data_IF_493025641941
#
_entry.id   IF_493025641941
#
_cell.length_a   1.000
_cell.length_b   1.000
_cell.length_c   1.000
_cell.angle_alpha   90.00
_cell.angle_beta   90.00
_cell.angle_gamma   90.00
#
_symmetry.space_group_name_H-M   'P 1'
#
loop_
_entity.id
_entity.type
_entity.pdbx_description
1 polymer ?
#
# COMPACT_ATOMS: atom_id res chain seq x y z
N UNK A 1 1.39 -10.82 -12.90
CA UNK A 1 2.67 -10.67 -11.37
C UNK A 1 2.97 -12.18 -11.19
N UNK A 2 4.13 -12.32 -11.24
CA UNK A 2 5.20 -13.74 -11.13
C UNK A 2 5.80 -13.79 -9.79
N UNK A 3 5.69 -14.67 -9.26
CA UNK A 3 6.33 -14.62 -7.69
C UNK A 3 7.96 -14.15 -7.82
N UNK A 4 8.25 -14.27 -8.68
CA UNK A 4 9.89 -13.69 -8.50
C UNK A 4 9.05 -12.21 -8.50
N UNK A 5 8.27 -11.71 -9.08
CA UNK A 5 8.10 -10.16 -9.03
C UNK A 5 7.53 -9.67 -6.88
N UNK A 6 7.05 -10.62 -6.64
CA UNK A 6 7.05 -11.06 -5.12
C UNK A 6 8.21 -10.70 -4.67
N UNK A 7 9.28 -11.67 -4.90
CA UNK A 7 10.42 -11.55 -4.13
C UNK A 7 10.96 -10.13 -4.25
N UNK A 8 11.22 -9.63 -5.70
CA UNK A 8 11.50 -8.27 -5.95
C UNK A 8 11.10 -6.93 -4.82
N UNK A 9 9.81 -6.87 -4.88
CA UNK A 9 9.10 -6.33 -4.08
C UNK A 9 9.00 -6.15 -2.98
N UNK A 10 8.99 -8.00 -2.07
CA UNK A 10 9.39 -8.14 -0.65
C UNK A 10 10.79 -7.82 -0.12
N UNK A 11 12.48 -7.60 -0.90
CA UNK A 11 13.70 -7.51 -0.88
C UNK A 11 13.00 -5.52 -0.76
N UNK A 12 12.45 -4.97 -1.79
CA UNK A 12 12.84 -3.58 -1.76
C UNK A 12 11.56 -2.82 -0.66
N UNK A 13 10.29 -3.59 -0.47
CA UNK A 13 9.09 -3.07 0.83
C UNK A 13 10.45 -3.52 2.22
N UNK A 14 10.88 -4.22 2.57
CA UNK A 14 11.87 -5.01 3.95
C UNK A 14 12.43 -3.52 4.51
N UNK A 15 12.88 -2.82 3.30
CA UNK A 15 13.92 -1.82 3.76
C UNK A 15 13.05 -0.34 4.26
N UNK A 16 11.80 -0.85 4.06
CA UNK A 16 10.57 1.09 4.41
C UNK A 16 9.89 0.53 5.36
N UNK A 17 9.32 -0.82 5.56
CA UNK A 17 8.50 -1.11 6.36
C UNK A 17 8.84 -2.29 7.99
N UNK A 18 7.84 -1.85 8.81
CA UNK A 18 8.35 -2.71 9.93
C UNK A 18 7.71 -4.14 9.40
N UNK A 19 8.37 -5.16 10.42
CA UNK A 19 8.37 -6.53 10.07
C UNK A 19 7.05 -6.57 11.35
N UNK A 20 6.13 -6.55 10.75
CA UNK A 20 4.56 -6.99 11.22
C UNK A 20 4.37 -8.34 11.69
N UNK A 21 5.17 -8.97 12.50
CA UNK A 21 5.18 -10.81 12.93
C UNK A 21 3.69 -10.69 13.67
N UNK A 22 3.40 -12.11 13.31
CA UNK A 22 2.58 -12.06 13.06
C UNK A 22 2.00 -12.59 15.13
N UNK A 23 0.66 -12.43 15.80
CA UNK A 23 0.63 -12.42 16.78
C UNK A 23 -1.11 -13.54 16.91
N UNK A 24 -0.26 -14.28 17.73
CA UNK A 24 -1.49 -15.52 18.41
C UNK A 24 -2.58 -14.58 19.12
N UNK A 25 -3.59 -15.21 18.59
CA UNK A 25 -4.93 -14.37 19.27
C UNK A 25 -5.53 -15.56 20.10
N UNK A 26 -5.60 -15.85 21.58
CA UNK A 26 -5.93 -16.68 22.36
C UNK A 26 -7.53 -16.36 22.57
N UNK A 27 -8.06 -15.25 22.62
CA UNK A 27 -9.40 -15.04 22.38
C UNK A 27 -10.07 -15.67 21.36
N UNK A 28 -9.59 -15.24 20.47
CA UNK A 28 -10.12 -16.09 18.65
C UNK A 28 -9.95 -17.19 18.49
N UNK A 29 -8.76 -17.96 19.03
CA UNK A 29 -8.08 -19.06 19.18
C UNK A 29 -9.42 -20.11 19.97
N UNK A 30 -9.67 -19.36 21.28
CA UNK A 30 -10.25 -20.30 22.28
C UNK A 30 -12.07 -20.04 21.68
N UNK A 31 -12.40 -19.14 21.21
CA UNK A 31 -13.81 -18.79 20.58
C UNK A 31 -13.85 -20.27 19.47
N UNK A 32 -12.76 -20.14 18.51
CA UNK A 32 -13.18 -21.09 16.89
C UNK A 32 -12.90 -22.30 17.20
N UNK A 33 -11.64 -22.57 17.90
CA UNK A 33 -11.02 -23.84 18.24
C UNK A 33 -10.23 -24.13 17.04
N UNK A 34 -9.67 -22.78 16.33
CA UNK A 34 -8.65 -22.70 15.74
C UNK A 34 -7.45 -21.86 16.09
N UNK A 35 -6.06 -22.37 15.32
CA UNK A 35 -5.03 -21.48 16.04
C UNK A 35 -5.49 -19.98 15.21
N UNK A 36 -5.65 -19.15 15.67
CA UNK A 36 -5.77 -17.53 15.07
C UNK A 36 -4.76 -16.64 15.31
N UNK A 37 -4.14 -16.20 14.08
CA UNK A 37 -2.88 -15.44 14.46
C UNK A 37 -3.34 -13.60 13.63
N UNK A 38 -3.24 -12.67 13.80
CA UNK A 38 -3.38 -11.53 13.44
C UNK A 38 -1.40 -11.28 12.51
N UNK A 39 -2.04 -10.70 11.34
CA UNK A 39 -0.66 -9.61 11.02
C UNK A 39 -0.91 -8.10 10.91
N UNK A 40 -0.52 -7.64 11.66
CA UNK A 40 -0.88 -6.49 12.35
C UNK A 40 -0.63 -5.48 11.84
N UNK A 41 -1.11 -4.96 10.10
CA UNK A 41 -0.53 -3.99 9.41
C UNK A 41 -1.03 -2.41 9.87
N UNK A 42 -1.71 -2.82 10.64
CA UNK A 42 -2.08 -1.15 11.58
C UNK A 42 -0.30 -1.39 12.45
N UNK A 43 0.20 -2.03 12.68
CA UNK A 43 1.37 -1.57 13.29
C UNK A 43 2.34 -0.78 12.18
N UNK A 44 2.25 -0.86 10.93
CA UNK A 44 3.38 0.04 9.31
C UNK A 44 3.43 1.52 10.30
N UNK A 45 4.31 2.24 9.86
CA UNK A 45 4.71 3.87 10.43
C UNK A 45 3.39 4.03 9.69
N UNK A 46 3.21 4.07 8.63
CA UNK A 46 1.79 4.91 8.60
C UNK A 46 0.42 4.74 9.18
N UNK A 47 0.55 3.25 9.86
CA UNK A 47 -0.35 2.96 10.80
C UNK A 47 -1.89 1.95 9.33
N UNK A 48 -0.88 1.61 8.19
CA UNK A 48 -1.95 0.73 7.26
C UNK A 48 -0.69 0.19 6.24
N UNK A 49 -1.10 -1.41 5.58
CA UNK A 49 -0.34 -1.42 4.59
C UNK A 49 0.06 -0.57 3.64
N UNK A 50 -0.33 0.23 2.87
CA UNK A 50 -0.22 1.17 1.90
C UNK A 50 0.59 1.63 1.71
N UNK A 51 1.87 1.59 2.48
CA UNK A 51 3.25 2.03 2.33
C UNK A 51 4.25 1.30 1.33
N UNK A 52 3.54 -0.16 1.52
CA UNK A 52 4.29 -1.15 1.34
C UNK A 52 3.69 -1.28 -1.02
N UNK A 53 2.34 -0.83 -1.18
CA UNK A 53 2.74 -1.17 -2.74
C UNK A 53 3.03 0.70 -2.89
N UNK A 54 2.91 1.87 -2.16
CA UNK A 54 3.35 2.79 -2.35
C UNK A 54 4.90 2.74 -3.00
N UNK A 55 5.41 2.44 -2.04
CA UNK A 55 7.09 2.43 -2.03
C UNK A 55 7.51 1.54 -3.08
N UNK A 56 7.34 0.11 -3.48
CA UNK A 56 7.44 -0.77 -4.25
C UNK A 56 7.12 0.12 -5.95
N UNK A 57 5.99 0.65 -5.88
CA UNK A 57 5.79 1.53 -7.11
C UNK A 57 6.64 2.52 -7.30
N UNK A 58 7.53 3.12 -6.73
CA UNK A 58 8.49 4.46 -6.55
C UNK A 58 9.48 3.54 -7.65
N UNK A 59 10.00 2.46 -6.46
CA UNK A 59 11.04 1.82 -7.12
C UNK A 59 10.99 1.52 -8.21
N UNK A 60 10.14 0.87 -9.14
CA UNK A 60 9.90 1.05 -10.36
C UNK A 60 9.97 2.12 -11.59
N UNK A 61 9.69 3.02 -10.53
CA UNK A 61 10.02 4.47 -11.51
C UNK A 61 11.53 4.38 -12.32
N UNK A 62 10.86 5.12 -13.37
CA UNK A 62 12.77 6.26 -13.60
C UNK A 62 13.19 7.08 -12.96
N UNK A 63 14.26 7.44 -13.11
CA UNK A 63 14.60 8.68 -12.75
C UNK A 63 14.17 10.04 -13.41
N UNK A 64 13.77 9.37 -14.39
CA UNK A 64 12.85 10.86 -15.23
C UNK A 64 11.60 10.79 -14.34
N UNK A 65 10.72 10.44 -14.13
CA UNK A 65 9.09 9.89 -13.73
C UNK A 65 9.36 10.78 -12.17
N UNK A 66 10.79 10.30 -11.25
CA UNK A 66 11.23 10.67 -9.87
C UNK A 66 11.40 11.49 -9.81
N UNK A 67 12.20 12.36 -10.91
CA UNK A 67 12.21 14.13 -11.18
C UNK A 67 11.25 14.79 -11.43
N UNK A 68 10.08 14.13 -12.17
CA UNK A 68 9.10 14.85 -12.29
C UNK A 68 8.24 15.10 -11.06
N UNK A 69 8.16 14.10 -9.95
CA UNK A 69 7.48 14.03 -9.25
C UNK A 69 6.11 13.56 -9.29
N UNK A 70 5.71 13.11 -7.75
CA UNK A 70 4.27 12.59 -8.01
C UNK A 70 2.79 12.86 -7.70
N UNK A 71 1.94 12.32 -7.81
CA UNK A 71 0.31 13.06 -7.50
C UNK A 71 -0.38 11.59 -7.47
N UNK A 72 -0.82 11.34 -6.39
CA UNK A 72 -2.51 10.90 -5.98
C UNK A 72 -3.45 11.06 -5.40
N UNK A 73 -4.68 10.82 -5.53
CA UNK A 73 -5.89 11.88 -4.76
C UNK A 73 -6.36 10.60 -4.07
N UNK A 74 -6.21 11.37 -2.92
CA UNK A 74 -6.69 10.11 -1.96
C UNK A 74 -6.98 11.17 -0.41
N UNK A 75 -8.15 10.69 0.40
CA UNK A 75 -7.86 10.87 1.76
C UNK A 75 -7.70 10.48 2.61
N UNK A 76 -7.05 8.94 2.36
CA UNK A 76 -7.22 8.03 3.84
C UNK A 76 -5.45 7.31 3.30
N UNK A 77 -5.78 6.08 3.99
CA UNK A 77 -3.97 5.45 3.96
C UNK A 77 -3.13 5.48 2.86
N UNK A 78 -3.46 5.49 1.44
CA UNK A 78 -3.34 5.48 0.27
C UNK A 78 -2.35 6.89 0.62
N UNK A 79 -2.76 8.06 0.77
CA UNK A 79 -2.45 9.35 0.60
C UNK A 79 -1.19 9.47 1.63
N UNK A 80 -0.97 8.84 3.09
CA UNK A 80 -0.09 8.70 4.29
C UNK A 80 0.60 7.75 3.00
N UNK A 81 0.44 6.66 2.42
CA UNK A 81 1.31 6.27 1.90
C UNK A 81 2.55 6.53 1.08
N UNK A 82 1.86 6.74 0.21
CA UNK A 82 2.58 7.86 -0.64
C UNK A 82 3.86 8.68 -0.56
N UNK A 83 2.72 9.77 0.46
CA UNK A 83 3.77 10.93 0.88
C UNK A 83 4.50 10.47 2.11
N UNK A 84 4.96 9.11 2.75
CA UNK A 84 5.87 8.56 3.82
C UNK A 84 6.65 8.00 2.85
N UNK A 85 6.64 7.10 1.45
CA UNK A 85 7.20 6.72 0.76
C UNK A 85 7.68 7.46 -0.09
N UNK A 86 7.30 8.77 -0.89
CA UNK A 86 7.69 9.68 -1.46
C UNK A 86 9.40 10.30 -0.48
N UNK A 87 8.43 10.73 0.80
CA UNK A 87 9.76 11.53 1.72
C UNK A 87 10.97 10.58 2.07
N UNK A 88 11.15 9.09 2.08
CA UNK A 88 12.04 8.02 2.19
C UNK A 88 12.71 8.09 1.15
N UNK A 89 12.07 8.01 -0.35
CA UNK A 89 12.99 8.64 -2.16
C UNK A 89 13.02 9.59 -2.20
N UNK A 90 13.08 11.17 -1.16
CA UNK A 90 13.67 11.90 -1.62
C UNK A 90 12.90 12.37 -3.34
N UNK A 91 11.10 12.27 -3.25
CA UNK A 91 10.58 12.46 -4.48
C UNK A 91 9.36 13.28 -3.97
N UNK A 92 9.31 14.80 -4.72
CA UNK A 92 8.64 15.65 -4.51
C UNK A 92 7.05 14.47 -4.96
N UNK A 93 5.75 14.46 -3.89
CA UNK A 93 4.62 14.79 -3.79
C UNK A 93 3.53 15.51 -3.66
N UNK A 94 2.71 15.37 -4.44
CA UNK A 94 1.27 16.19 -4.57
C UNK A 94 0.34 15.01 -4.30
N UNK A 95 -0.74 15.47 -2.68
CA UNK A 95 -2.04 14.94 -2.29
C UNK A 95 -3.06 16.31 -3.04
N UNK A 96 -3.73 15.26 -3.70
CA UNK A 96 -5.43 15.42 -3.80
C UNK A 96 -6.33 15.00 -2.78
N UNK A 97 -6.68 15.73 -2.60
CA UNK A 97 -7.80 15.67 -1.13
C UNK A 97 -9.74 16.38 -1.28
N UNK A 98 -10.46 15.59 -1.07
CA UNK A 98 -11.71 16.25 -1.26
C UNK A 98 -11.39 17.74 -0.17
N UNK A 99 -12.57 18.22 -0.17
CA UNK A 99 -12.60 19.82 0.65
C UNK A 99 -12.87 19.41 2.10
N UNK A 100 -14.31 18.33 2.31
CA UNK A 100 -14.42 17.91 3.25
C UNK A 100 -13.69 17.06 4.11
N UNK A 101 -12.34 16.89 3.59
CA UNK A 101 -11.31 16.23 4.19
C UNK A 101 -10.92 16.59 5.69
N UNK A 102 -11.02 15.99 6.91
CA UNK A 102 -11.02 16.19 8.31
C UNK A 102 -9.44 16.68 8.09
N UNK A 103 -9.35 17.29 9.10
CA UNK A 103 -7.92 18.43 9.02
C UNK A 103 -6.88 17.38 9.62
N UNK A 104 -7.40 16.57 10.80
CA UNK A 104 -6.03 15.21 11.11
C UNK A 104 -5.37 14.52 10.13
N UNK A 105 -6.07 14.07 8.61
CA UNK A 105 -5.74 13.42 7.55
C UNK A 105 -4.94 14.29 6.64
N UNK A 106 -5.18 15.93 6.50
CA UNK A 106 -4.36 16.91 5.89
C UNK A 106 -3.16 17.41 6.85
N UNK A 107 -2.92 17.22 8.08
CA UNK A 107 -1.85 17.08 9.10
C UNK A 107 -0.87 16.38 8.61
N UNK A 108 -1.22 14.89 9.02
CA UNK A 108 -0.50 14.04 9.36
C UNK A 108 0.20 13.87 8.08
N UNK A 109 -0.72 13.76 6.48
CA UNK A 109 -0.21 13.84 5.21
C UNK A 109 0.93 14.73 4.87
N UNK A 110 0.48 16.16 5.21
CA UNK A 110 1.99 17.63 5.24
C UNK A 110 2.84 17.28 6.40
N UNK A 111 2.64 16.51 7.58
CA UNK A 111 3.76 15.80 8.26
C UNK A 111 4.36 14.98 7.51
N UNK A 112 4.51 14.50 6.09
CA UNK A 112 5.15 13.58 5.75
C UNK A 112 5.86 14.56 4.61
N UNK A 113 5.67 15.88 4.47
CA UNK A 113 6.35 16.85 3.21
C UNK A 113 5.44 17.05 2.03
N UNK A 114 4.90 16.39 2.31
CA UNK A 114 3.64 16.08 0.66
C UNK A 114 2.85 17.54 0.49
N UNK A 115 3.09 18.11 -0.49
CA UNK A 115 2.10 18.75 -1.14
C UNK A 115 0.65 18.64 -0.89
N UNK A 116 -0.38 19.28 -0.12
CA UNK A 116 -1.46 18.88 -0.38
C UNK A 116 -2.70 19.96 -0.70
N UNK A 117 -3.52 19.32 -1.79
CA UNK A 117 -4.11 20.33 -1.93
C UNK A 117 -5.57 19.65 -2.05
N UNK A 118 -6.65 21.04 -1.78
CA UNK A 118 -8.25 20.55 -1.49
C UNK A 118 -8.66 20.94 -2.73
N UNK A 119 -9.58 19.60 -3.78
CA UNK A 119 -10.06 19.57 -4.78
C UNK A 119 -11.74 18.64 -4.73
N UNK A 120 -12.82 19.26 -5.34
CA UNK A 120 -13.60 18.69 -5.17
C UNK A 120 -14.38 18.40 -3.33
N UNK A 121 -15.48 17.89 -3.61
CA UNK A 121 -16.52 17.70 -2.87
C UNK A 121 -16.61 15.87 -2.36
N UNK A 122 -16.12 15.35 -2.91
CA UNK A 122 -16.10 13.46 -3.12
C UNK A 122 -14.80 13.53 -3.82
N UNK A 123 -14.61 11.88 -3.92
CA UNK A 123 -13.54 11.21 -4.21
C UNK A 123 -13.34 11.45 -5.71
N UNK A 124 -14.31 11.08 -6.25
CA UNK A 124 -14.17 11.18 -7.77
C UNK A 124 -13.94 12.66 -8.96
N UNK A 125 -14.02 13.44 -8.07
CA UNK A 125 -13.98 15.15 -8.45
C UNK A 125 -12.53 15.14 -7.99
N UNK A 126 -11.76 15.21 -6.64
CA UNK A 126 -10.28 14.72 -6.31
C UNK A 126 -9.84 14.15 -7.21
N UNK A 127 -10.21 12.75 -7.79
CA UNK A 127 -9.40 12.01 -8.11
C UNK A 127 -9.17 12.57 -10.00
N UNK A 128 -10.30 13.34 -10.75
CA UNK A 128 -10.47 14.14 -11.78
C UNK A 128 -9.41 15.31 -11.88
N UNK A 129 -9.47 16.27 -10.55
CA UNK A 129 -8.67 17.60 -10.77
C UNK A 129 -7.33 16.82 -10.62
N UNK A 130 -6.49 15.57 -9.68
CA UNK A 130 -5.78 15.52 -9.39
C UNK A 130 -5.07 14.83 -10.88
N UNK A 131 -5.81 14.06 -11.88
CA UNK A 131 -5.74 13.66 -13.28
C UNK A 131 -5.15 15.18 -13.93
N UNK A 132 -5.93 15.82 -14.06
CA UNK A 132 -5.89 17.00 -14.60
C UNK A 132 -4.48 17.85 -14.65
N UNK A 133 -4.20 17.87 -12.85
CA UNK A 133 -2.85 18.90 -12.33
C UNK A 133 -1.81 17.56 -12.70
N UNK A 134 -1.77 16.60 -12.74
CA UNK A 134 -0.97 15.69 -13.08
C UNK A 134 -0.19 16.20 -14.46
N UNK A 135 -1.10 16.28 -15.45
CA UNK A 135 -0.84 16.27 -17.20
C UNK A 135 -0.43 18.01 -16.87
N UNK A 136 -1.12 18.75 -15.93
CA UNK A 136 -0.76 20.38 -15.98
C UNK A 136 0.95 20.14 -15.75
N UNK A 137 1.19 19.72 -14.59
CA UNK A 137 2.67 19.53 -13.76
C UNK A 137 3.21 18.50 -14.32
N UNK A 138 3.51 18.04 -15.46
CA UNK A 138 3.80 16.83 -15.86
C UNK A 138 4.21 15.81 -14.65
N UNK A 139 2.99 15.25 -13.61
CA UNK A 139 3.26 14.50 -12.61
C UNK A 139 3.26 13.20 -12.57
N UNK A 140 3.63 12.06 -12.03
CA UNK A 140 3.63 10.81 -12.58
C UNK A 140 2.31 10.52 -11.12
N UNK A 141 1.48 10.15 -12.13
CA UNK A 141 0.46 9.58 -10.88
C UNK A 141 0.51 8.36 -10.76
N UNK A 142 -0.03 8.06 -9.34
CA UNK A 142 -0.19 7.08 -8.79
C UNK A 142 -1.27 6.53 -8.16
N UNK A 143 -1.60 5.12 -8.72
CA UNK A 143 -3.17 5.12 -8.50
C UNK A 143 -3.25 4.22 -7.33
N UNK A 144 -4.46 4.77 -6.61
CA UNK A 144 -4.85 3.97 -5.01
C UNK A 144 -5.04 2.28 -4.91
N UNK A 145 -5.77 1.76 -5.86
CA UNK A 145 -5.70 0.50 -6.33
C UNK A 145 -6.04 -0.15 -7.82
N UNK A 146 -5.77 0.57 -9.03
CA UNK A 146 -5.63 0.11 -10.08
C UNK A 146 -4.16 0.67 -10.76
N UNK A 147 -2.96 -0.11 -9.86
CA UNK A 147 -2.07 -0.24 -10.50
C UNK A 147 -1.01 -1.41 -9.99
N UNK A 148 -0.65 -2.06 -10.96
CA UNK A 148 -0.01 -3.38 -10.81
C UNK A 148 1.32 -3.53 -9.99
N UNK A 149 2.29 -2.10 -9.82
CA UNK A 149 3.38 -2.35 -9.10
C UNK A 149 3.12 -2.03 -7.87
N UNK A 150 1.76 -1.34 -7.10
CA UNK A 150 1.17 -1.13 -6.29
C UNK A 150 0.26 -2.31 -5.36
N UNK A 151 -0.03 -2.75 -6.41
CA UNK A 151 -0.29 -4.48 -5.75
C UNK A 151 -0.13 -5.57 -5.72
N UNK A 152 1.20 -5.43 -6.58
CA UNK A 152 2.67 -6.41 -5.79
C UNK A 152 3.32 -5.82 -4.71
N UNK A 153 3.43 -4.62 -4.52
CA UNK A 153 3.86 -3.98 -2.69
C UNK A 153 2.83 -4.76 -2.34
N UNK A 154 1.52 -4.68 -2.14
CA UNK A 154 0.92 -4.54 -1.28
C UNK A 154 0.73 -6.11 -0.61
N UNK A 155 1.13 -7.42 -2.18
CA UNK A 155 1.14 -8.70 -1.96
C UNK A 155 2.48 -9.38 -0.86
N UNK A 156 3.30 -8.73 -0.81
CA UNK A 156 4.09 -8.39 -0.13
C UNK A 156 4.10 -9.47 1.54
N UNK A 157 3.02 -8.60 2.05
CA UNK A 157 1.91 -9.02 3.17
C UNK A 157 2.36 -10.84 3.08
N UNK A 158 1.25 -11.27 2.16
CA UNK A 158 1.50 -13.12 2.10
C UNK A 158 2.46 -13.37 2.12
N UNK A 159 4.11 -12.72 1.22
CA UNK A 159 4.73 -13.19 1.48
C UNK A 159 5.64 -13.33 2.46
N UNK A 160 5.28 -12.23 3.45
CA UNK A 160 6.06 -12.15 5.21
C UNK A 160 5.03 -13.41 6.12
N UNK A 161 3.61 -13.51 5.63
CA UNK A 161 3.06 -14.81 6.54
C UNK A 161 3.33 -16.03 5.76
N UNK A 162 3.40 -16.13 4.85
CA UNK A 162 3.92 -18.08 4.15
C UNK A 162 5.01 -17.95 4.82
N UNK A 163 6.16 -17.05 4.72
CA UNK A 163 7.31 -17.29 5.53
C UNK A 163 7.48 -17.72 6.99
N UNK A 164 6.68 -16.81 7.58
CA UNK A 164 6.52 -16.74 8.82
C UNK A 164 5.51 -18.52 9.55
N UNK A 165 4.70 -18.81 9.02
CA UNK A 165 3.55 -19.41 9.05
C UNK A 165 3.46 -20.17 8.07
N UNK A 166 4.13 -21.24 7.47
CA UNK A 166 4.28 -22.63 6.03
C UNK A 166 3.12 -23.10 5.88
N UNK A 167 2.26 -23.57 7.27
CA UNK A 167 1.36 -24.21 7.49
C UNK A 167 0.17 -23.55 7.57
N UNK A 168 -0.28 -22.36 6.80
CA UNK A 168 -1.28 -21.79 7.30
C UNK A 168 -2.49 -22.56 6.00
N UNK A 169 -3.91 -23.22 6.82
CA UNK A 169 -4.68 -23.37 6.32
C UNK A 169 -5.55 -22.17 5.40
N UNK A 170 -5.90 -21.20 6.34
CA UNK A 170 -6.68 -19.67 5.74
C UNK A 170 -5.91 -18.68 6.22
N UNK A 171 -6.24 -17.84 4.91
CA UNK A 171 -5.81 -16.13 4.87
C UNK A 171 -6.85 -15.57 4.65
N UNK A 172 -7.31 -14.87 6.14
CA UNK A 172 -8.76 -13.98 5.67
C UNK A 172 -8.20 -12.80 5.38
N UNK A 173 -8.67 -11.75 4.58
CA UNK A 173 -8.07 -11.06 3.57
C UNK A 173 -9.14 -9.79 3.81
N UNK A 174 -9.41 -8.74 4.44
CA UNK A 174 -10.21 -7.94 4.07
C UNK A 174 -10.33 -7.17 2.82
N UNK A 175 -11.60 -7.00 1.81
CA UNK A 175 -11.39 -6.66 0.59
C UNK A 175 -12.01 -5.29 0.31
N UNK A 176 -11.41 -4.55 -0.40
CA UNK A 176 -12.19 -3.31 -0.79
C UNK A 176 -11.65 -3.10 -2.16
N UNK A 177 -10.73 -1.74 -2.05
CA UNK A 177 -10.61 -1.41 -3.44
C UNK A 177 -9.88 -2.32 -4.91
N UNK A 178 -9.72 -3.66 -4.16
CA UNK A 178 -9.40 -4.54 -5.62
C UNK A 178 -7.72 -5.55 -4.95
N UNK A 179 -7.32 -4.01 -4.51
CA UNK A 179 -5.47 -5.09 -3.96
C UNK A 179 -5.49 -6.17 -3.57
N UNK A 180 -6.55 -6.21 -2.72
CA UNK A 180 -6.24 -7.28 -1.49
C UNK A 180 -6.67 -8.47 -2.26
N UNK A 181 -7.10 -8.41 -3.29
CA UNK A 181 -7.36 -9.79 -4.40
C UNK A 181 -6.49 -10.61 -4.92
N UNK A 182 -5.57 -9.78 -5.27
CA UNK A 182 -3.55 -9.77 -5.91
C UNK A 182 -3.28 -10.85 -4.61
N UNK A 183 -2.92 -10.91 -3.03
CA UNK A 183 -2.88 -11.16 -1.94
C UNK A 183 -3.41 -12.66 -2.43
N UNK A 184 -4.51 -13.17 -2.67
CA UNK A 184 -5.05 -14.23 -3.37
C UNK A 184 -4.33 -15.22 -4.41
N UNK A 185 -4.27 -13.99 -5.44
CA UNK A 185 -3.65 -14.65 -6.59
C UNK A 185 -1.51 -15.39 -5.89
N UNK A 186 -1.02 -14.48 -4.82
CA UNK A 186 0.22 -15.21 -4.76
C UNK A 186 0.32 -16.63 -3.74
N UNK A 187 -0.91 -16.75 -2.80
CA UNK A 187 -1.44 -18.14 -2.09
C UNK A 187 -1.52 -19.12 -3.26
N UNK A 188 -2.10 -18.77 -4.31
CA UNK A 188 -2.70 -19.35 -5.35
C UNK A 188 -1.19 -19.98 -6.15
N UNK A 189 -0.33 -19.13 -6.30
CA UNK A 189 0.70 -19.13 -7.45
C UNK A 189 2.09 -20.06 -6.07
N UNK A 190 2.02 -19.98 -5.25
CA UNK A 190 2.65 -20.44 -4.51
C UNK A 190 2.09 -22.13 -3.80
N UNK A 191 1.05 -21.98 -3.97
CA UNK A 191 0.72 -23.77 -3.80
C UNK A 191 0.24 -24.59 -5.54
N UNK A 192 0.48 -23.48 -6.79
CA UNK A 192 0.79 -24.21 -7.35
C UNK A 192 2.40 -25.01 -7.74
N UNK A 193 2.92 -24.16 -7.48
CA UNK A 193 4.35 -24.23 -7.21
C UNK A 193 4.96 -25.20 -6.42
N UNK A 194 4.47 -25.80 -5.26
CA UNK A 194 4.65 -26.36 -4.81
C UNK A 194 5.37 -25.91 -3.25
N UNK A 195 5.31 -24.67 -2.70
CA UNK A 195 5.46 -24.22 -1.92
C UNK A 195 5.17 -24.15 -0.43
N UNK A 196 3.87 -24.41 -0.85
CA UNK A 196 2.50 -24.87 0.44
C UNK A 196 1.50 -25.21 0.18
#
# INVERSE_FOLDING_TARGET
MTLESFEEASEAVSKVTQETKLVYSEYYSSQTGNKVYFKPENMQYTGAYKVRGAYYKFSTLSEEEKQRGLITASAGNHAQGVAYAAKLAGIPATIVMPTPTPLIKINRTKGYGAEVVLAGDVFDEACEYAYKLAEERGLTFVHPFNDLAVATGQGTIAMEIIKELPTVDYILVPIGGGESVLTLNIVQQLIEQGYI
#
